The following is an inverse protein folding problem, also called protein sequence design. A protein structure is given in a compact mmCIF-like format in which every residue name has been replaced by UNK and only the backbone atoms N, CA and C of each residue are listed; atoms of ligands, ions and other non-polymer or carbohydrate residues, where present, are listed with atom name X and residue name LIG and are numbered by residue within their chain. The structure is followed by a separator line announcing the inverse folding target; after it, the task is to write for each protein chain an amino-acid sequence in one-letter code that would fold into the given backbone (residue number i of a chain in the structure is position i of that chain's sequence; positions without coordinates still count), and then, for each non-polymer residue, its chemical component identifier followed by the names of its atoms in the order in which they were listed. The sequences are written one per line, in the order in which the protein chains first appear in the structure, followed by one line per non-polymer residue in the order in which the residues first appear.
data_IF_333038845396
#
_entry.id   IF_333038845396
#
_cell.length_a   1.000
_cell.length_b   1.000
_cell.length_c   1.000
_cell.angle_alpha   90.00
_cell.angle_beta   90.00
_cell.angle_gamma   90.00
#
_symmetry.space_group_name_H-M   'P 1'
#
loop_
_entity.id
_entity.type
_entity.pdbx_description
1 polymer ?
#
# COMPACT_ATOMS: atom_id res chain seq x y z
N UNK A 1 -26.73 -13.07 -50.65
CA UNK A 1 -25.49 -12.19 -50.46
C UNK A 1 -25.84 -11.17 -50.59
N UNK A 2 -25.18 -10.27 -49.47
CA UNK A 2 -25.05 -9.35 -49.54
C UNK A 2 -24.13 -8.11 -50.41
N UNK A 3 -24.43 -7.12 -50.83
CA UNK A 3 -23.57 -6.22 -52.14
C UNK A 3 -22.61 -5.46 -50.97
N UNK A 4 -21.52 -5.77 -51.23
CA UNK A 4 -20.21 -5.33 -50.37
C UNK A 4 -20.06 -3.53 -51.63
N UNK A 5 -20.62 -2.52 -51.06
CA UNK A 5 -20.50 -1.73 -51.50
C UNK A 5 -18.58 -1.28 -51.54
N UNK A 6 -18.25 -1.12 -52.94
CA UNK A 6 -16.68 -0.93 -53.03
C UNK A 6 -16.45 0.35 -52.55
N UNK A 7 -15.48 0.79 -51.29
CA UNK A 7 -15.43 2.00 -50.58
C UNK A 7 -14.10 2.69 -51.28
N UNK A 8 -14.32 3.71 -51.52
CA UNK A 8 -12.92 4.65 -52.49
C UNK A 8 -12.39 5.47 -50.84
N UNK A 9 -11.09 5.49 -51.30
CA UNK A 9 -10.61 6.16 -49.99
C UNK A 9 -11.14 7.61 -50.42
N UNK A 10 -11.00 8.32 -49.32
CA UNK A 10 -11.83 9.94 -49.63
C UNK A 10 -10.53 10.99 -49.75
N UNK A 11 -10.75 11.59 -51.09
CA UNK A 11 -10.44 12.34 -51.52
C UNK A 11 -9.69 13.75 -50.68
N UNK A 12 -8.52 14.10 -50.31
CA UNK A 12 -7.44 14.70 -49.34
C UNK A 12 -7.71 14.29 -48.08
N UNK A 13 -6.17 14.17 -47.12
CA UNK A 13 -5.75 13.96 -46.14
C UNK A 13 -6.37 13.92 -44.57
N UNK A 14 -5.80 13.63 -43.65
CA UNK A 14 -4.43 13.96 -43.34
C UNK A 14 -3.61 12.38 -42.47
N UNK A 15 -2.38 13.39 -43.15
CA UNK A 15 -0.94 12.00 -42.50
C UNK A 15 -0.45 12.25 -41.57
N UNK A 16 -0.72 11.83 -39.89
CA UNK A 16 0.25 11.55 -39.10
C UNK A 16 0.91 10.45 -39.16
N UNK A 17 1.98 10.46 -39.54
CA UNK A 17 3.02 9.27 -39.60
C UNK A 17 2.70 8.25 -38.76
N UNK A 18 1.80 7.15 -39.11
CA UNK A 18 1.77 5.44 -38.71
C UNK A 18 0.80 5.01 -38.91
N UNK A 19 -0.45 5.84 -38.99
CA UNK A 19 -1.81 4.70 -38.69
C UNK A 19 -2.46 5.38 -40.22
N UNK A 20 -3.00 4.88 -40.36
CA UNK A 20 -4.39 5.10 -41.80
C UNK A 20 -5.57 4.88 -41.63
N UNK A 21 -6.43 5.10 -40.86
CA UNK A 21 -7.82 4.79 -41.10
C UNK A 21 -8.49 4.47 -42.18
N UNK A 22 -9.00 3.77 -42.84
CA UNK A 22 -9.54 3.12 -44.39
C UNK A 22 -10.88 3.42 -44.25
N UNK A 23 -11.58 3.01 -43.20
CA UNK A 23 -13.01 3.36 -43.23
C UNK A 23 -13.74 2.72 -42.42
N UNK A 24 -15.06 3.38 -42.17
CA UNK A 24 -16.49 3.20 -41.14
C UNK A 24 -17.31 2.58 -42.07
N UNK A 25 -17.90 1.39 -41.92
CA UNK A 25 -19.04 0.68 -42.68
C UNK A 25 -20.37 0.20 -41.10
N UNK A 26 -21.75 1.34 -41.24
CA UNK A 26 -22.43 0.56 -40.00
C UNK A 26 -23.03 -0.55 -41.37
N UNK A 27 -23.80 -1.37 -40.40
CA UNK A 27 -24.34 -2.50 -40.89
C UNK A 27 -25.09 -2.76 -39.70
N UNK A 28 -26.57 -2.89 -39.63
CA UNK A 28 -27.48 -3.31 -39.09
C UNK A 28 -27.14 -2.71 -37.43
N UNK A 29 -27.03 -1.33 -37.65
CA UNK A 29 -26.59 -0.89 -36.39
C UNK A 29 -25.30 -0.72 -35.46
N UNK A 30 -24.38 -1.58 -35.96
CA UNK A 30 -22.90 -2.01 -35.68
C UNK A 30 -22.24 -1.17 -36.12
N UNK A 31 -20.74 -0.25 -35.59
CA UNK A 31 -20.48 0.10 -36.41
C UNK A 31 -18.94 -0.38 -36.70
N UNK A 32 -18.49 -0.59 -37.42
CA UNK A 32 -17.38 -1.71 -37.90
C UNK A 32 -16.14 -0.55 -38.65
N UNK A 33 -14.83 -0.72 -37.54
CA UNK A 33 -13.34 0.19 -37.47
C UNK A 33 -12.98 -0.71 -38.70
N UNK A 34 -12.35 -0.23 -39.32
CA UNK A 34 -10.72 -1.11 -40.17
C UNK A 34 -9.71 -0.07 -39.79
N UNK A 35 -8.15 -0.89 -38.96
CA UNK A 35 -7.57 0.13 -39.08
C UNK A 35 -6.65 -0.70 -40.08
N UNK A 36 -5.52 0.02 -40.49
CA UNK A 36 -4.75 -0.31 -41.64
C UNK A 36 -3.08 -0.04 -41.35
N UNK A 37 -2.19 -1.44 -41.02
CA UNK A 37 -0.33 -0.54 -40.95
C UNK A 37 0.22 -0.92 -42.18
N UNK A 38 0.71 -0.16 -42.45
CA UNK A 38 1.55 -0.13 -43.38
C UNK A 38 3.52 0.17 -43.35
N UNK A 39 3.59 -0.10 -42.44
CA UNK A 39 5.62 -0.19 -42.43
C UNK A 39 6.52 -0.90 -42.64
N UNK A 40 6.31 -1.52 -43.52
CA UNK A 40 8.06 -1.81 -44.95
C UNK A 40 6.95 -2.79 -46.51
N UNK A 41 7.63 -2.23 -46.96
CA UNK A 41 7.16 -3.11 -48.36
C UNK A 41 7.64 -4.60 -48.15
N UNK A 42 8.23 -5.03 -47.55
CA UNK A 42 9.18 -6.37 -47.32
C UNK A 42 8.54 -7.29 -45.83
N UNK A 43 7.40 -6.35 -45.21
CA UNK A 43 7.21 -7.03 -44.02
C UNK A 43 5.52 -6.94 -44.34
N UNK A 44 5.09 -8.56 -44.25
CA UNK A 44 3.61 -8.72 -44.07
C UNK A 44 2.46 -7.81 -43.67
N UNK A 45 1.55 -7.49 -44.57
CA UNK A 45 0.81 -6.79 -44.51
C UNK A 45 -0.66 -7.57 -43.85
N UNK A 46 -0.88 -7.11 -42.61
CA UNK A 46 -1.84 -7.71 -41.35
C UNK A 46 -3.36 -6.09 -41.61
N UNK A 47 -4.48 -6.99 -41.05
CA UNK A 47 -5.87 -6.23 -41.63
C UNK A 47 -5.98 -6.79 -39.86
N UNK A 48 -6.48 -5.94 -39.10
CA UNK A 48 -7.50 -5.77 -37.92
C UNK A 48 -8.60 -5.82 -37.86
N UNK A 49 -9.56 -6.34 -37.63
CA UNK A 49 -10.99 -6.07 -38.06
C UNK A 49 -11.30 -6.43 -36.27
N UNK A 50 -12.03 -5.48 -35.61
CA UNK A 50 -12.96 -5.45 -34.28
C UNK A 50 -14.51 -5.65 -34.34
N UNK A 51 -15.15 -5.79 -33.09
CA UNK A 51 -16.74 -5.39 -33.47
C UNK A 51 -16.59 -5.01 -31.69
N UNK A 52 -17.44 -3.62 -31.67
CA UNK A 52 -17.60 -2.82 -30.80
C UNK A 52 -19.05 -2.90 -30.34
N UNK A 53 -19.64 -3.47 -29.13
CA UNK A 53 -21.19 -3.51 -28.80
C UNK A 53 -21.43 -2.00 -28.50
N UNK A 54 -21.86 -1.39 -29.16
CA UNK A 54 -22.26 0.26 -29.09
C UNK A 54 -23.67 0.60 -27.35
N UNK A 55 -23.70 -0.62 -27.10
CA UNK A 55 -23.77 -0.46 -25.70
C UNK A 55 -22.69 -0.12 -24.17
N UNK A 56 -21.69 -0.37 -24.76
CA UNK A 56 -20.82 -0.62 -23.38
C UNK A 56 -19.10 -0.35 -23.57
N UNK A 57 -19.11 -0.78 -25.24
CA UNK A 57 -18.07 -0.08 -26.04
C UNK A 57 -16.73 -1.70 -25.68
N UNK A 58 -17.62 -2.41 -25.69
CA UNK A 58 -16.56 -3.98 -25.09
C UNK A 58 -16.52 -4.20 -26.50
N UNK A 59 -15.08 -4.64 -26.89
CA UNK A 59 -15.27 -5.52 -28.05
C UNK A 59 -15.85 -7.16 -27.80
N UNK A 60 -16.26 -7.25 -28.77
CA UNK A 60 -17.11 -8.60 -28.87
C UNK A 60 -16.80 -9.69 -30.00
N UNK A 61 -15.36 -9.80 -30.94
CA UNK A 61 -14.71 -10.56 -31.70
C UNK A 61 -13.72 -9.85 -32.04
N UNK A 62 -12.47 -10.86 -32.89
CA UNK A 62 -11.42 -10.00 -33.16
C UNK A 62 -11.27 -11.18 -34.22
N UNK A 63 -11.06 -10.82 -35.66
CA UNK A 63 -10.87 -11.55 -36.50
C UNK A 63 -9.32 -10.97 -37.26
N UNK A 64 -8.64 -11.71 -37.47
CA UNK A 64 -7.06 -11.40 -38.32
C UNK A 64 -7.04 -11.73 -39.20
N UNK A 65 -6.78 -11.23 -40.30
CA UNK A 65 -5.71 -11.69 -41.61
C UNK A 65 -4.45 -11.23 -41.42
N UNK A 66 -3.12 -12.06 -42.03
CA UNK A 66 -2.07 -11.79 -41.75
C UNK A 66 -2.04 -12.40 -43.54
N UNK A 67 -1.42 -11.82 -44.58
CA UNK A 67 -1.01 -12.11 -45.43
C UNK A 67 0.51 -12.70 -46.29
N UNK A 68 0.34 -14.29 -45.94
CA UNK A 68 1.44 -14.84 -46.17
C UNK A 68 1.54 -14.74 -48.06
N UNK A 69 2.45 -15.06 -48.45
CA UNK A 69 2.44 -15.39 -50.14
C UNK A 69 1.74 -15.89 -50.36
N UNK A 70 0.76 -15.27 -51.22
CA UNK A 70 0.05 -15.82 -52.09
C UNK A 70 -2.01 -16.14 -51.60
N UNK A 71 -2.07 -16.22 -50.40
CA UNK A 71 -3.22 -16.75 -49.78
C UNK A 71 -3.63 -16.28 -48.61
N UNK A 72 -4.58 -15.61 -48.46
CA UNK A 72 -5.86 -14.65 -46.81
C UNK A 72 -6.14 -16.51 -46.43
N UNK A 73 -5.58 -16.66 -44.82
CA UNK A 73 -5.54 -17.75 -44.08
C UNK A 73 -6.32 -17.21 -42.89
N UNK A 74 -7.39 -16.94 -42.07
CA UNK A 74 -8.55 -16.90 -41.39
C UNK A 74 -7.65 -17.39 -39.76
N UNK A 75 -7.17 -16.75 -38.45
CA UNK A 75 -6.77 -17.32 -37.36
C UNK A 75 -8.04 -17.14 -36.29
N UNK A 76 -8.56 -18.18 -35.51
CA UNK A 76 -9.24 -17.49 -34.22
C UNK A 76 -8.44 -17.80 -33.02
N UNK A 77 -8.34 -16.46 -32.80
CA UNK A 77 -7.70 -16.08 -31.22
C UNK A 77 -8.59 -16.36 -30.17
N UNK A 78 -8.13 -16.90 -29.08
CA UNK A 78 -9.00 -16.86 -27.93
C UNK A 78 -8.06 -16.26 -26.79
N UNK A 79 -9.20 -14.95 -26.20
CA UNK A 79 -7.88 -13.53 -25.52
C UNK A 79 -8.52 -14.08 -24.35
N UNK A 80 -7.84 -13.82 -23.05
CA UNK A 80 -8.13 -14.26 -21.45
C UNK A 80 -7.81 -13.12 -21.01
N UNK A 81 -9.26 -12.08 -20.63
CA UNK A 81 -8.38 -11.12 -19.67
C UNK A 81 -8.83 -10.99 -18.85
N UNK A 82 -8.36 -11.15 -17.71
CA UNK A 82 -8.68 -11.12 -16.46
C UNK A 82 -8.70 -9.89 -15.69
N UNK A 83 -9.48 -9.08 -15.89
CA UNK A 83 -10.03 -7.60 -15.34
C UNK A 83 -9.84 -7.53 -13.79
N UNK A 84 -9.10 -7.38 -13.25
CA UNK A 84 -8.58 -6.52 -11.96
C UNK A 84 -7.34 -6.33 -11.74
N UNK A 85 -7.00 -4.87 -11.47
CA UNK A 85 -6.02 -4.11 -11.25
C UNK A 85 -4.75 -4.44 -11.67
N UNK A 86 -4.35 -3.58 -12.57
CA UNK A 86 -2.99 -3.55 -13.36
C UNK A 86 -2.73 -4.53 -14.78
N UNK A 87 -2.91 -3.83 -15.67
CA UNK A 87 -2.52 -4.30 -17.49
C UNK A 87 -2.14 -5.39 -17.54
N UNK A 88 -2.56 -6.74 -18.16
CA UNK A 88 -1.88 -7.18 -18.84
C UNK A 88 -3.08 -7.67 -19.63
N UNK A 89 -2.98 -7.83 -21.37
CA UNK A 89 -3.11 -9.05 -22.11
C UNK A 89 -2.30 -9.86 -22.56
N UNK A 90 -2.48 -11.28 -21.98
CA UNK A 90 -2.35 -12.23 -23.27
C UNK A 90 -2.60 -12.92 -23.89
N UNK A 91 -1.83 -13.03 -25.42
CA UNK A 91 -2.14 -13.26 -26.83
C UNK A 91 -1.79 -14.96 -26.64
N UNK A 92 -2.58 -16.21 -26.81
CA UNK A 92 -1.98 -17.44 -27.43
C UNK A 92 -2.24 -17.65 -28.73
N UNK A 93 -1.48 -17.66 -29.60
CA UNK A 93 -2.22 -17.66 -31.06
C UNK A 93 -2.10 -19.29 -31.16
N UNK A 94 -2.99 -19.95 -32.20
CA UNK A 94 -2.35 -21.32 -32.54
C UNK A 94 -2.47 -21.14 -33.85
N UNK A 95 -1.60 -21.96 -34.99
CA UNK A 95 -1.29 -22.27 -35.57
C UNK A 95 -1.52 -23.59 -36.30
N UNK A 96 -2.84 -23.66 -37.17
CA UNK A 96 -3.44 -25.13 -37.38
C UNK A 96 -2.64 -26.19 -38.02
N UNK A 97 -1.59 -25.39 -38.96
CA UNK A 97 -0.40 -26.31 -39.91
C UNK A 97 0.69 -26.37 -39.08
N UNK A 98 1.47 -26.38 -37.96
CA UNK A 98 2.76 -26.42 -37.91
C UNK A 98 3.04 -26.41 -36.57
N UNK A 99 2.00 -26.92 -35.31
CA UNK A 99 2.40 -27.63 -34.44
C UNK A 99 3.36 -26.63 -33.31
N UNK A 100 3.58 -25.51 -33.82
CA UNK A 100 4.68 -24.27 -33.05
C UNK A 100 3.66 -23.47 -32.31
N UNK A 101 3.72 -23.20 -31.14
CA UNK A 101 3.13 -22.23 -30.11
C UNK A 101 3.87 -21.15 -30.43
N UNK A 102 3.06 -19.92 -31.29
CA UNK A 102 3.72 -18.41 -30.87
C UNK A 102 3.25 -18.19 -29.89
N UNK A 103 4.06 -17.66 -28.67
CA UNK A 103 3.59 -16.82 -27.63
C UNK A 103 3.83 -15.63 -28.24
N UNK A 104 3.26 -14.42 -28.52
CA UNK A 104 3.12 -12.87 -27.95
C UNK A 104 3.00 -12.54 -27.28
N UNK A 105 4.23 -11.96 -26.50
CA UNK A 105 4.16 -11.40 -25.33
C UNK A 105 4.02 -9.90 -25.67
N UNK A 106 3.04 -9.44 -25.91
CA UNK A 106 2.74 -8.15 -26.05
C UNK A 106 2.36 -7.42 -24.48
N UNK A 107 3.62 -6.90 -24.16
CA UNK A 107 3.63 -6.50 -22.46
C UNK A 107 3.54 -4.76 -23.22
N UNK A 108 2.19 -4.18 -22.63
CA UNK A 108 2.53 -2.79 -22.18
C UNK A 108 2.92 -2.16 -21.13
N UNK A 109 4.20 -3.03 -21.03
CA UNK A 109 5.10 -2.92 -19.62
C UNK A 109 5.09 -0.78 -19.36
N UNK A 110 4.90 -0.43 -18.49
CA UNK A 110 5.84 0.82 -18.43
C UNK A 110 7.09 0.73 -18.59
N UNK A 111 7.19 1.39 -19.95
CA UNK A 111 8.51 1.45 -20.46
C UNK A 111 10.01 1.94 -19.63
N UNK A 112 9.35 2.61 -18.29
CA UNK A 112 10.55 2.49 -17.02
C UNK A 112 9.61 2.15 -15.87
N UNK A 113 10.05 1.31 -15.21
CA UNK A 113 9.84 0.40 -13.89
C UNK A 113 10.59 1.14 -12.45
N UNK A 114 10.07 1.54 -11.23
CA UNK A 114 10.99 1.70 -10.24
C UNK A 114 10.58 0.82 -9.14
N UNK A 115 11.49 0.11 -9.05
CA UNK A 115 11.75 -1.02 -7.75
C UNK A 115 12.02 -0.69 -6.66
N UNK A 116 11.28 -0.68 -5.40
CA UNK A 116 12.08 -0.08 -4.01
C UNK A 116 12.88 -1.81 -3.51
N UNK A 117 13.81 -1.46 -2.95
CA UNK A 117 14.60 -2.69 -2.47
C UNK A 117 13.54 -3.36 -1.35
N UNK A 118 12.99 -2.37 -0.86
CA UNK A 118 12.33 -2.79 0.46
C UNK A 118 10.56 -1.89 0.26
N UNK A 119 9.34 -2.41 0.16
CA UNK A 119 8.11 -1.54 0.45
C UNK A 119 7.79 -1.47 1.57
N UNK A 120 8.14 -1.69 2.72
CA UNK A 120 8.35 -1.07 3.51
C UNK A 120 9.83 -0.96 4.49
N UNK A 121 9.54 0.25 5.47
CA UNK A 121 11.01 0.94 6.05
C UNK A 121 10.36 1.21 7.29
N UNK A 122 11.41 1.22 8.29
CA UNK A 122 11.05 1.53 9.75
C UNK A 122 12.33 2.86 10.40
N UNK A 123 12.26 3.88 11.00
CA UNK A 123 12.73 4.52 11.64
C UNK A 123 12.77 4.76 13.04
N UNK A 124 13.50 5.49 13.81
CA UNK A 124 13.33 6.36 14.82
C UNK A 124 13.48 7.31 14.26
N UNK A 125 12.56 8.31 14.87
CA UNK A 125 12.51 9.78 15.04
C UNK A 125 13.75 10.59 14.97
N UNK A 126 13.56 11.60 13.51
CA UNK A 126 14.98 12.28 13.34
C UNK A 126 16.37 11.33 13.26
N UNK A 127 16.47 10.07 13.18
CA UNK A 127 17.34 9.13 12.43
C UNK A 127 17.38 9.18 10.87
N UNK A 128 18.78 9.20 10.67
CA UNK A 128 19.23 9.27 9.07
C UNK A 128 18.49 7.70 8.92
N UNK A 129 18.17 7.38 7.43
CA UNK A 129 17.46 6.63 6.73
C UNK A 129 18.00 6.36 5.55
N UNK A 130 17.94 5.05 4.54
CA UNK A 130 18.31 5.64 3.39
C UNK A 130 17.24 4.49 2.53
N UNK A 131 16.82 5.00 1.57
CA UNK A 131 16.08 3.86 0.66
C UNK A 131 16.58 3.57 -0.70
N UNK A 132 16.87 2.17 -0.83
CA UNK A 132 17.27 1.93 -2.63
C UNK A 132 16.60 1.56 -3.11
N UNK A 133 16.56 1.96 -4.70
CA UNK A 133 15.33 1.78 -5.48
C UNK A 133 16.40 1.35 -6.88
N UNK A 134 15.75 0.58 -7.63
CA UNK A 134 16.29 0.16 -8.83
C UNK A 134 15.26 0.90 -10.20
N UNK A 135 15.62 1.62 -10.79
CA UNK A 135 14.99 1.93 -12.06
C UNK A 135 15.17 1.21 -13.19
N UNK A 136 14.54 0.48 -14.03
CA UNK A 136 14.69 -0.61 -14.78
C UNK A 136 14.22 0.28 -16.37
N UNK A 137 14.57 0.72 -17.23
CA UNK A 137 14.13 1.12 -19.05
C UNK A 137 14.11 -0.45 -19.62
N UNK A 138 12.92 -0.20 -19.58
CA UNK A 138 12.20 -1.73 -20.98
C UNK A 138 12.05 -0.79 -22.07
N UNK A 139 12.34 0.43 -22.64
CA UNK A 139 11.80 0.91 -23.81
C UNK A 139 12.57 1.76 -24.46
N UNK A 140 12.15 1.71 -25.58
CA UNK A 140 13.04 2.33 -27.13
C UNK A 140 14.12 3.51 -27.23
N UNK A 141 13.80 3.98 -25.47
CA UNK A 141 14.29 5.38 -25.57
C UNK A 141 15.60 5.27 -24.46
N UNK A 142 16.64 5.95 -24.26
CA UNK A 142 17.41 6.56 -23.60
C UNK A 142 17.01 7.58 -22.76
N UNK A 143 17.00 8.20 -21.85
CA UNK A 143 17.22 9.59 -20.98
C UNK A 143 18.02 9.92 -20.01
N UNK A 144 18.08 10.67 -19.56
CA UNK A 144 18.63 11.47 -18.15
C UNK A 144 17.25 11.59 -16.84
N UNK A 145 16.66 10.61 -16.36
CA UNK A 145 15.43 10.67 -15.45
C UNK A 145 15.86 10.83 -14.54
N UNK A 146 15.05 12.05 -14.13
CA UNK A 146 14.78 12.97 -12.98
C UNK A 146 13.86 12.07 -11.61
N UNK A 147 14.20 11.27 -10.62
CA UNK A 147 14.08 10.69 -9.84
C UNK A 147 13.94 11.17 -8.62
N UNK A 148 12.79 11.54 -8.13
CA UNK A 148 12.14 12.69 -6.91
C UNK A 148 11.61 11.51 -5.89
N UNK A 149 11.92 11.64 -4.56
CA UNK A 149 11.76 10.99 -3.48
C UNK A 149 10.39 12.09 -2.67
N UNK A 150 9.63 12.03 -2.64
CA UNK A 150 9.02 12.57 -1.54
C UNK A 150 8.11 11.83 -0.16
N UNK A 151 7.89 12.56 0.44
CA UNK A 151 7.57 12.53 1.87
C UNK A 151 6.13 13.36 1.85
N UNK A 152 4.59 12.28 1.75
CA UNK A 152 3.61 13.18 1.83
C UNK A 152 3.39 13.98 0.75
N UNK A 153 3.32 14.39 -0.12
CA UNK A 153 4.21 15.04 -1.64
C UNK A 153 5.16 15.95 -1.16
N UNK A 154 5.67 16.46 -0.15
CA UNK A 154 7.38 17.21 -0.43
C UNK A 154 8.24 16.45 -0.61
N UNK A 155 8.96 17.54 -0.94
CA UNK A 155 10.14 16.74 -2.00
C UNK A 155 11.44 16.66 -0.59
N UNK A 156 11.90 15.52 -0.77
CA UNK A 156 13.00 15.06 0.14
C UNK A 156 13.83 15.64 -0.49
N UNK A 157 14.55 14.79 -1.73
CA UNK A 157 15.11 14.82 -2.70
C UNK A 157 15.31 14.42 -4.09
N UNK A 158 16.44 14.56 -4.84
CA UNK A 158 16.00 14.67 -6.55
C UNK A 158 17.38 14.32 -6.83
N UNK A 159 17.48 13.38 -7.89
CA UNK A 159 18.39 12.53 -8.43
C UNK A 159 18.09 12.29 -9.77
N UNK A 160 19.57 12.60 -10.72
CA UNK A 160 19.48 12.26 -12.18
C UNK A 160 20.01 11.23 -12.28
N UNK A 161 19.61 10.18 -13.28
CA UNK A 161 20.52 8.58 -13.58
C UNK A 161 20.59 8.99 -15.22
N UNK A 162 21.48 8.66 -16.22
CA UNK A 162 21.56 7.82 -17.51
C UNK A 162 21.27 6.75 -17.63
N UNK A 163 20.02 6.45 -17.93
CA UNK A 163 19.84 5.09 -17.83
C UNK A 163 19.35 4.91 -19.70
N UNK A 164 20.61 4.12 -20.49
CA UNK A 164 19.90 3.60 -21.72
C UNK A 164 19.55 2.39 -21.82
N UNK A 165 18.63 2.02 -23.26
CA UNK A 165 18.04 1.07 -23.62
C UNK A 165 17.96 -0.05 -23.05
N UNK A 166 17.15 -0.71 -22.35
CA UNK A 166 17.10 -2.08 -22.19
C UNK A 166 18.54 -2.23 -20.70
N UNK A 167 18.13 -1.05 -20.45
CA UNK A 167 19.55 -0.77 -19.15
C UNK A 167 18.42 -0.50 -17.41
N UNK A 168 19.43 -0.77 -16.15
CA UNK A 168 19.29 -0.30 -14.96
C UNK A 168 19.86 0.69 -14.29
N UNK A 169 19.56 1.39 -13.67
CA UNK A 169 20.45 2.02 -12.62
C UNK A 169 19.65 1.20 -11.18
N UNK A 170 20.61 1.51 -10.37
CA UNK A 170 20.49 2.02 -8.47
C UNK A 170 20.63 2.77 -7.90
N UNK A 171 19.65 3.51 -7.16
CA UNK A 171 19.95 4.81 -6.82
C UNK A 171 19.70 4.89 -5.22
N UNK A 172 20.09 5.46 -4.18
CA UNK A 172 20.30 5.26 -2.60
C UNK A 172 19.93 6.93 -2.33
N UNK A 173 18.62 7.44 -1.91
CA UNK A 173 18.60 8.04 -1.36
C UNK A 173 18.57 8.00 0.31
N UNK A 174 19.45 9.27 0.90
CA UNK A 174 18.98 9.38 1.98
C UNK A 174 18.87 10.33 2.31
N UNK A 175 17.65 10.22 3.70
CA UNK A 175 16.87 11.26 4.34
C UNK A 175 16.71 11.05 6.15
N UNK A 176 16.22 12.08 6.24
CA UNK A 176 15.84 12.08 8.08
C UNK A 176 14.62 11.34 8.00
N UNK A 177 14.27 10.78 9.08
CA UNK A 177 12.59 10.16 9.22
C UNK A 177 12.32 11.47 9.52
N UNK A 178 11.33 11.64 9.83
CA UNK A 178 10.06 12.91 10.14
C UNK A 178 10.49 12.64 12.19
N UNK A 179 10.06 13.88 12.83
CA UNK A 179 9.86 13.53 14.57
C UNK A 179 8.91 12.75 14.49
N UNK A 180 7.71 12.99 13.75
CA UNK A 180 5.89 12.29 14.47
C UNK A 180 6.14 11.20 14.13
N UNK A 181 6.07 10.06 14.98
CA UNK A 181 5.59 8.64 15.22
C UNK A 181 4.53 8.05 14.45
N UNK A 182 4.42 7.33 13.52
CA UNK A 182 3.06 6.85 12.59
C UNK A 182 4.00 5.79 11.37
N UNK A 183 2.74 5.83 10.81
CA UNK A 183 2.86 5.61 9.07
C UNK A 183 3.15 6.94 8.18
N UNK A 184 4.07 6.35 7.74
CA UNK A 184 3.85 7.82 6.49
C UNK A 184 4.12 7.08 5.33
N UNK A 185 4.11 7.88 4.08
CA UNK A 185 3.64 7.43 2.56
C UNK A 185 5.07 7.90 2.00
N UNK A 186 6.24 7.51 1.65
CA UNK A 186 6.98 7.88 0.28
C UNK A 186 6.66 7.63 -0.89
N UNK A 187 6.93 8.37 -1.52
CA UNK A 187 6.16 8.21 -2.83
C UNK A 187 7.87 8.24 -3.90
N UNK A 188 8.42 7.72 -4.65
CA UNK A 188 9.14 7.87 -5.71
C UNK A 188 9.32 7.75 -6.85
N UNK A 189 8.84 9.34 -7.59
CA UNK A 189 8.66 9.65 -9.21
C UNK A 189 9.90 9.23 -9.90
N UNK A 190 9.46 9.32 -11.08
CA UNK A 190 10.37 9.45 -12.06
C UNK A 190 10.06 9.79 -13.17
N UNK A 191 10.43 11.00 -13.70
CA UNK A 191 10.32 11.79 -14.69
C UNK A 191 11.17 11.80 -15.60
N UNK A 192 10.65 12.19 -16.98
CA UNK A 192 11.48 11.82 -18.34
C UNK A 192 11.46 13.36 -18.88
N UNK A 193 12.78 14.08 -18.76
CA UNK A 193 12.86 15.24 -19.79
C UNK A 193 12.20 15.23 -20.93
N UNK A 194 12.76 13.73 -22.21
CA UNK A 194 12.24 13.94 -23.37
C UNK A 194 11.09 13.85 -23.23
N UNK A 195 10.12 12.44 -22.79
CA UNK A 195 8.86 12.95 -22.62
C UNK A 195 7.91 14.09 -22.56
N UNK A 196 8.42 14.61 -21.17
CA UNK A 196 7.69 15.46 -20.46
C UNK A 196 6.61 15.06 -19.78
N UNK A 197 6.69 13.66 -19.23
CA UNK A 197 5.85 12.99 -18.03
C UNK A 197 6.28 12.36 -16.74
N UNK A 198 5.60 12.16 -16.22
CA UNK A 198 6.37 11.13 -15.01
C UNK A 198 6.20 9.53 -15.98
N UNK A 199 6.93 8.50 -15.82
CA UNK A 199 6.84 7.29 -16.57
C UNK A 199 6.39 6.16 -16.02
N UNK A 200 7.16 6.33 -14.58
CA UNK A 200 7.33 5.75 -13.20
C UNK A 200 6.85 6.59 -12.16
N UNK A 201 6.06 5.46 -11.45
CA UNK A 201 6.19 5.91 -9.35
C UNK A 201 6.14 4.01 -8.88
N UNK A 202 6.67 4.63 -7.40
CA UNK A 202 6.43 3.59 -6.50
C UNK A 202 6.03 4.31 -5.14
N UNK A 203 5.40 3.49 -3.93
CA UNK A 203 5.11 4.09 -2.98
C UNK A 203 5.28 2.57 -2.17
N UNK A 204 6.26 3.57 -0.68
CA UNK A 204 6.79 2.84 0.23
C UNK A 204 6.41 3.40 1.48
N UNK A 205 6.07 2.32 2.51
CA UNK A 205 5.38 2.58 3.38
C UNK A 205 7.11 3.44 4.54
N UNK A 206 6.45 4.47 5.41
CA UNK A 206 8.01 4.35 6.98
C UNK A 206 7.44 4.35 7.43
N UNK A 207 7.67 3.16 8.53
CA UNK A 207 6.94 3.24 9.76
C UNK A 207 7.95 4.09 10.74
N UNK A 208 7.46 4.96 11.69
CA UNK A 208 8.63 5.91 12.54
C UNK A 208 8.10 5.28 14.11
N UNK A 209 9.03 4.61 14.61
CA UNK A 209 8.47 4.01 16.13
C UNK A 209 9.48 4.47 16.84
N UNK A 210 9.14 4.47 18.18
CA UNK A 210 9.82 4.73 19.71
C UNK A 210 10.05 3.85 20.51
N UNK A 211 11.29 4.06 20.81
CA UNK A 211 11.37 2.51 21.90
C UNK A 211 11.68 3.04 23.48
N UNK A 212 10.68 2.72 23.98
CA UNK A 212 10.48 2.98 25.86
C UNK A 212 10.69 2.08 26.73
N UNK A 213 11.42 1.52 28.14
CA UNK A 213 11.84 0.79 28.63
C UNK A 213 10.99 1.11 29.87
N UNK A 214 10.39 0.20 30.14
CA UNK A 214 9.59 0.02 31.50
C UNK A 214 10.33 -0.78 32.41
N UNK A 215 10.69 -0.05 33.30
CA UNK A 215 11.34 -0.80 34.54
C UNK A 215 10.09 -1.58 35.73
N UNK A 216 10.68 -3.06 35.41
CA UNK A 216 10.24 -3.79 36.43
C UNK A 216 10.77 -4.35 37.40
N UNK A 217 10.06 -3.69 39.07
CA UNK A 217 10.56 -4.53 40.19
C UNK A 217 10.40 -6.30 40.46
N UNK A 218 11.23 -6.85 40.88
CA UNK A 218 11.10 -7.99 41.35
C UNK A 218 9.88 -8.21 41.90
N UNK A 219 8.70 -9.47 41.47
CA UNK A 219 7.42 -8.51 42.38
C UNK A 219 6.27 -8.48 41.45
N UNK A 220 5.46 -8.58 41.75
CA UNK A 220 3.88 -7.60 40.91
C UNK A 220 4.61 -6.10 40.37
N UNK A 221 4.11 -5.94 39.29
CA UNK A 221 4.42 -4.21 39.11
C UNK A 221 3.15 -4.02 38.19
N UNK A 222 2.09 -2.82 38.40
CA UNK A 222 0.88 -2.37 37.44
C UNK A 222 1.20 -1.49 36.69
N UNK A 223 1.47 -2.28 35.53
CA UNK A 223 1.49 -1.20 34.30
C UNK A 223 0.99 -1.72 33.27
N UNK A 224 0.39 -0.86 32.33
CA UNK A 224 -0.20 -0.50 30.88
C UNK A 224 1.37 -0.08 29.48
N UNK A 225 1.18 -0.43 28.33
CA UNK A 225 1.86 -0.05 27.48
C UNK A 225 1.71 1.84 27.16
N UNK A 226 2.79 2.84 27.24
CA UNK A 226 2.54 4.00 26.78
C UNK A 226 2.75 4.04 25.23
N UNK A 227 3.11 3.04 24.85
CA UNK A 227 3.26 2.86 23.16
C UNK A 227 2.60 1.98 22.57
N UNK A 228 1.54 1.70 21.24
CA UNK A 228 1.15 0.86 20.51
C UNK A 228 2.09 0.44 20.12
N UNK A 229 2.21 -1.35 20.40
CA UNK A 229 2.76 -1.67 19.60
C UNK A 229 2.61 -2.18 18.20
N UNK A 230 3.81 -1.69 17.35
CA UNK A 230 4.14 -2.06 15.86
C UNK A 230 3.35 -3.97 15.61
N UNK A 231 3.63 -4.85 16.13
CA UNK A 231 2.86 -6.00 16.43
C UNK A 231 1.86 -5.84 16.42
N UNK A 232 0.74 -4.86 17.23
CA UNK A 232 -0.36 -4.99 17.94
C UNK A 232 -0.32 -5.09 19.61
N UNK A 233 0.86 -5.83 19.82
CA UNK A 233 0.90 -5.93 20.85
C UNK A 233 2.46 -6.48 21.69
N UNK A 234 3.22 -6.62 23.01
CA UNK A 234 4.00 -6.92 23.24
C UNK A 234 4.03 -8.41 24.28
N UNK A 235 4.69 -9.66 23.00
CA UNK A 235 4.89 -10.45 23.81
C UNK A 235 6.01 -10.70 25.13
N UNK A 236 4.86 -11.23 26.02
CA UNK A 236 5.70 -11.89 26.83
C UNK A 236 6.93 -12.56 27.58
N UNK A 237 7.88 -12.24 27.76
CA UNK A 237 9.56 -12.98 27.88
C UNK A 237 9.07 -13.89 28.87
N UNK A 238 9.68 -15.30 28.81
CA UNK A 238 9.39 -16.81 29.37
C UNK A 238 9.15 -16.27 31.39
N UNK A 239 10.00 -15.17 31.74
CA UNK A 239 10.57 -14.61 33.09
C UNK A 239 9.39 -13.84 33.81
N UNK A 240 8.38 -13.63 33.03
CA UNK A 240 7.46 -12.40 32.91
C UNK A 240 6.03 -13.49 32.96
N UNK A 241 5.06 -13.10 33.94
CA UNK A 241 3.62 -13.39 33.71
C UNK A 241 2.73 -12.45 34.21
N UNK A 242 1.66 -11.96 33.37
CA UNK A 242 0.38 -11.47 33.18
C UNK A 242 -0.60 -11.26 33.24
N UNK A 243 -1.01 -10.74 34.24
CA UNK A 243 -2.79 -10.77 34.53
C UNK A 243 -3.37 -9.61 33.93
N UNK A 244 -4.66 -9.30 32.97
CA UNK A 244 -4.92 -8.66 33.03
C UNK A 244 -6.40 -8.95 33.48
N UNK A 245 -7.59 -7.71 33.34
CA UNK A 245 -8.67 -7.44 34.08
C UNK A 245 -10.12 -8.08 33.11
N UNK A 246 -10.74 -8.83 32.82
CA UNK A 246 -11.70 -8.94 32.26
C UNK A 246 -13.31 -8.75 33.09
N UNK A 247 -13.30 -7.02 32.85
CA UNK A 247 -14.45 -6.78 32.84
C UNK A 247 -16.05 -7.05 33.38
N UNK A 248 -16.37 -8.37 32.07
CA UNK A 248 -17.27 -9.10 31.56
C UNK A 248 -17.83 -10.59 33.40
N UNK A 249 -16.25 -11.35 33.24
CA UNK A 249 -16.45 -11.89 34.10
C UNK A 249 -16.36 -11.89 35.43
N UNK A 250 -15.85 -10.49 35.94
CA UNK A 250 -14.87 -9.90 36.85
C UNK A 250 -14.13 -10.64 37.91
N UNK A 251 -12.92 -10.90 37.12
CA UNK A 251 -11.86 -11.78 37.39
C UNK A 251 -10.82 -11.03 36.60
N UNK A 252 -9.67 -11.79 37.28
CA UNK A 252 -8.22 -11.63 36.75
C UNK A 252 -8.09 -12.82 35.49
N UNK A 253 -7.47 -12.82 33.94
CA UNK A 253 -7.49 -13.61 33.47
C UNK A 253 -5.64 -13.58 33.12
N UNK A 254 -5.03 -14.56 32.80
CA UNK A 254 -3.92 -14.75 32.67
C UNK A 254 -3.63 -14.38 30.54
N UNK A 255 -2.52 -13.62 31.07
CA UNK A 255 -2.02 -13.29 29.15
C UNK A 255 -0.87 -13.18 28.71
N UNK A 256 -0.47 -14.03 27.82
CA UNK A 256 0.93 -13.94 27.13
C UNK A 256 1.29 -12.86 26.13
N UNK A 257 0.27 -11.77 26.20
CA UNK A 257 0.45 -10.70 24.89
C UNK A 257 -0.01 -8.96 26.47
N UNK A 258 0.88 -8.51 25.87
CA UNK A 258 0.04 -6.87 26.15
C UNK A 258 -0.20 -6.50 25.41
N UNK A 259 -1.43 -5.52 25.19
CA UNK A 259 -1.83 -4.63 24.30
C UNK A 259 -2.24 -3.11 24.83
N UNK A 260 -1.98 -2.19 24.17
CA UNK A 260 -1.84 -0.86 23.88
C UNK A 260 -3.71 -1.00 24.67
N UNK A 261 -3.87 0.47 25.47
CA UNK A 261 -5.35 0.71 25.66
C UNK A 261 -5.90 -0.09 27.01
N UNK A 262 -5.06 -1.26 27.68
CA UNK A 262 -5.53 -1.82 28.85
C UNK A 262 -4.11 -1.71 30.07
N UNK A 263 -4.63 -1.93 31.34
CA UNK A 263 -3.78 -2.59 32.41
C UNK A 263 -3.39 -3.49 32.94
N UNK A 264 -2.52 -4.05 33.40
CA UNK A 264 -1.64 -4.93 33.64
C UNK A 264 -1.03 -5.54 35.09
N UNK A 265 -1.85 -6.54 35.76
CA UNK A 265 -0.60 -7.17 36.55
C UNK A 265 0.63 -8.00 36.13
N UNK A 266 1.70 -7.38 36.09
CA UNK A 266 2.73 -8.12 35.44
C UNK A 266 3.76 -8.53 36.83
N UNK A 267 4.08 -10.16 36.87
CA UNK A 267 4.98 -10.37 38.02
C UNK A 267 6.44 -10.56 37.29
N UNK A 268 7.42 -9.98 37.81
CA UNK A 268 8.76 -10.23 37.08
C UNK A 268 10.00 -11.25 38.11
N UNK A 269 10.10 -12.06 37.93
CA UNK A 269 11.14 -12.52 38.84
C UNK A 269 12.33 -11.94 39.35
N UNK A 270 12.73 -10.98 39.10
CA UNK A 270 14.01 -10.25 39.38
C UNK A 270 13.78 -8.88 38.46
N UNK A 271 14.44 -7.74 39.04
CA UNK A 271 14.55 -6.62 38.39
C UNK A 271 14.75 -6.67 36.93
N UNK A 272 14.17 -6.14 35.75
CA UNK A 272 14.71 -6.63 34.29
C UNK A 272 13.70 -5.04 33.97
N UNK A 273 13.90 -4.66 32.84
CA UNK A 273 13.45 -3.85 31.80
C UNK A 273 12.38 -4.78 30.97
N UNK A 274 11.02 -3.61 30.36
CA UNK A 274 10.08 -4.49 29.37
C UNK A 274 10.27 -3.69 28.18
N UNK A 275 11.12 -3.91 27.05
CA UNK A 275 11.06 -3.06 25.83
C UNK A 275 9.62 -3.04 25.13
N UNK A 276 9.29 -1.53 25.34
CA UNK A 276 7.72 -1.17 24.16
C UNK A 276 8.28 -0.92 23.05
N UNK A 277 8.52 -1.35 21.62
CA UNK A 277 8.43 -0.68 20.77
C UNK A 277 7.55 -0.48 19.97
N UNK A 278 7.44 0.67 19.59
CA UNK A 278 5.75 1.27 19.12
C UNK A 278 5.54 2.94 18.17
N UNK A 279 4.17 3.26 18.39
CA UNK A 279 4.03 4.64 17.69
C UNK A 279 3.19 5.07 19.07
N UNK A 280 3.92 6.43 19.14
CA UNK A 280 3.02 7.26 20.19
C UNK A 280 1.25 7.51 19.78
N UNK A 281 0.86 7.55 20.65
CA UNK A 281 -1.13 7.51 20.65
C UNK A 281 -1.16 8.84 21.63
N UNK A 282 -1.70 10.03 21.03
CA UNK A 282 -2.31 10.95 21.54
C UNK A 282 -3.84 10.89 22.03
N UNK A 283 -4.47 10.21 21.16
CA UNK A 283 -6.05 9.95 21.62
C UNK A 283 -6.23 8.69 21.25
N UNK A 284 -7.01 8.10 21.65
CA UNK A 284 -7.62 6.74 22.13
C UNK A 284 -8.78 6.75 22.23
N UNK A 285 -9.91 5.40 21.95
CA UNK A 285 -10.85 5.30 22.22
C UNK A 285 -10.79 4.12 23.33
N UNK A 286 -11.96 3.98 24.73
CA UNK A 286 -11.79 3.12 25.29
C UNK A 286 -13.15 2.53 25.12
N UNK A 287 -12.96 1.25 25.11
CA UNK A 287 -14.45 1.07 25.71
C UNK A 287 -14.51 0.17 27.08
N UNK A 288 -15.45 0.39 27.83
CA UNK A 288 -16.30 0.58 29.68
C UNK A 288 -17.25 -0.34 29.58
N UNK A 289 -17.00 -1.63 30.13
CA UNK A 289 -17.94 -2.34 30.56
C UNK A 289 -18.71 -2.10 32.04
N UNK A 290 -20.29 -1.58 31.89
CA UNK A 290 -19.94 -1.46 33.71
C UNK A 290 -19.55 -2.18 34.58
N UNK A 291 -18.95 -1.55 35.57
CA UNK A 291 -18.30 -1.89 36.59
C UNK A 291 -17.43 -1.45 36.75
N UNK A 292 -16.32 -2.54 37.30
CA UNK A 292 -14.56 -1.63 36.97
C UNK A 292 -13.98 -2.49 35.79
N UNK A 293 -13.06 -1.49 35.30
CA UNK A 293 -12.29 -1.74 33.89
C UNK A 293 -10.88 -1.60 34.33
N UNK A 294 -9.81 -2.45 34.08
CA UNK A 294 -8.80 -2.12 34.32
C UNK A 294 -7.87 -1.51 33.04
N UNK A 295 -7.28 0.03 32.78
CA UNK A 295 -7.45 0.83 31.56
C UNK A 295 -5.66 0.99 31.62
N UNK A 296 -5.49 1.24 30.54
CA UNK A 296 -4.32 1.57 30.19
C UNK A 296 -4.21 3.32 30.03
N UNK A 297 -3.23 4.08 30.01
CA UNK A 297 -2.95 5.47 29.47
C UNK A 297 -2.81 5.61 28.27
N UNK A 298 -2.13 6.96 27.89
CA UNK A 298 -1.73 7.52 26.39
C UNK A 298 -0.11 7.05 26.42
N UNK A 299 0.35 7.76 25.46
CA UNK A 299 2.11 8.09 25.29
C UNK A 299 2.55 9.23 26.36
N UNK A 300 1.67 10.68 26.27
CA UNK A 300 1.48 10.94 27.47
C UNK A 300 0.54 11.21 28.56
N UNK A 301 0.42 12.22 29.68
CA UNK A 301 -0.61 12.11 30.76
C UNK A 301 -1.90 12.39 30.15
N UNK A 302 -3.00 12.08 30.41
CA UNK A 302 -4.30 11.93 29.97
C UNK A 302 -5.24 12.41 31.20
N UNK A 303 -6.08 13.52 30.86
CA UNK A 303 -7.42 13.30 31.81
C UNK A 303 -8.45 12.63 32.08
N UNK A 304 -9.07 12.26 32.87
CA UNK A 304 -10.17 11.46 32.58
C UNK A 304 -12.16 12.20 32.12
N UNK A 305 -12.11 11.81 31.61
CA UNK A 305 -12.85 12.79 30.84
C UNK A 305 -14.00 12.83 31.74
N UNK A 306 -14.68 14.24 31.83
CA UNK A 306 -15.83 14.73 32.43
C UNK A 306 -17.11 14.22 31.88
N UNK A 307 -17.56 12.61 32.01
CA UNK A 307 -18.71 12.35 31.56
C UNK A 307 -19.64 11.43 32.92
N UNK A 308 -21.03 11.68 32.90
CA UNK A 308 -21.62 11.52 34.04
C UNK A 308 -21.61 10.57 34.69
N UNK A 309 -21.39 9.02 33.59
CA UNK A 309 -21.83 7.62 33.64
C UNK A 309 -20.14 6.99 33.55
N UNK A 310 -18.92 7.78 33.89
CA UNK A 310 -18.24 7.19 34.82
C UNK A 310 -17.71 7.89 36.07
N UNK A 311 -16.63 7.53 36.79
CA UNK A 311 -16.28 8.07 38.02
C UNK A 311 -14.83 8.82 37.67
N UNK A 312 -15.19 9.82 37.95
CA UNK A 312 -13.83 11.22 38.35
C UNK A 312 -12.75 10.83 38.67
N UNK A 313 -12.32 9.96 38.86
CA UNK A 313 -10.92 9.53 39.43
C UNK A 313 -10.75 7.80 38.95
N UNK A 314 -9.48 7.82 38.88
CA UNK A 314 -8.96 6.23 38.35
C UNK A 314 -8.03 6.13 39.53
N UNK A 315 -7.35 4.88 39.83
CA UNK A 315 -6.76 4.27 41.09
C UNK A 315 -5.92 3.36 40.47
N UNK A 316 -4.45 3.94 40.30
CA UNK A 316 -3.37 3.07 40.54
C UNK A 316 -2.15 2.65 41.64
N UNK A 317 -1.24 2.20 41.41
CA UNK A 317 -0.34 1.38 41.87
C UNK A 317 0.98 2.37 41.69
N UNK A 318 1.56 3.14 42.56
CA UNK A 318 2.76 3.83 42.11
C UNK A 318 3.58 3.22 42.99
N UNK A 319 4.71 2.54 42.10
CA UNK A 319 6.38 1.77 42.69
C UNK A 319 6.48 2.34 44.49
N UNK A 320 6.75 1.60 45.19
CA UNK A 320 6.96 2.01 46.49
C UNK A 320 5.65 2.52 47.67
N UNK A 321 4.43 2.95 46.56
CA UNK A 321 3.09 2.76 47.63
C UNK A 321 2.56 1.50 47.72
N UNK A 322 2.09 0.83 49.17
CA UNK A 322 1.34 0.27 48.85
C UNK A 322 -0.20 -0.47 49.27
N UNK A 323 -0.73 1.00 48.64
CA UNK A 323 -2.02 1.39 48.30
C UNK A 323 -2.59 2.17 47.01
N UNK A 324 -3.45 1.75 46.28
CA UNK A 324 -3.70 2.46 45.49
C UNK A 324 -4.17 3.75 45.75
N UNK A 325 -3.60 5.10 44.96
CA UNK A 325 -3.67 6.38 44.94
C UNK A 325 -4.80 6.31 43.86
N UNK A 326 -5.71 7.72 44.05
CA UNK A 326 -7.05 7.98 43.22
C UNK A 326 -6.08 9.41 42.73
N UNK A 327 -6.62 9.87 41.46
CA UNK A 327 -6.48 10.50 40.80
C UNK A 327 -7.25 10.81 39.25
N UNK A 328 -7.16 12.21 39.13
CA UNK A 328 -8.10 12.56 38.00
C UNK A 328 -7.44 12.13 36.41
N UNK A 329 -5.70 11.89 36.89
CA UNK A 329 -4.71 11.73 35.60
C UNK A 329 -4.50 10.32 35.22
N UNK A 330 -4.38 9.67 33.98
CA UNK A 330 -4.25 8.73 33.73
C UNK A 330 -2.59 9.04 33.10
N UNK A 331 -1.61 8.15 33.95
CA UNK A 331 -0.01 8.49 33.80
C UNK A 331 0.52 7.16 32.74
N UNK A 332 1.34 8.05 31.74
CA UNK A 332 1.69 6.62 30.83
C UNK A 332 2.93 5.75 31.29
N UNK A 333 2.49 4.71 30.81
CA UNK A 333 2.99 3.77 31.55
C UNK A 333 2.73 2.92 32.72
N UNK A 334 1.53 3.34 33.45
CA UNK A 334 0.92 2.93 34.42
C UNK A 334 -0.51 2.62 34.29
N UNK A 335 -0.92 1.21 34.91
CA UNK A 335 -2.14 0.89 35.07
C UNK A 335 -3.42 1.44 35.79
N UNK A 336 -4.68 1.79 35.44
CA UNK A 336 -5.72 2.54 35.99
C UNK A 336 -7.10 1.19 36.42
N UNK A 337 -7.31 1.36 37.54
CA UNK A 337 -8.89 1.25 37.36
C UNK A 337 -9.63 2.00 37.56
N UNK A 338 -10.94 2.39 36.63
CA UNK A 338 -11.76 3.21 35.91
C UNK A 338 -13.24 2.58 36.72
N UNK A 339 -13.89 3.13 37.42
CA UNK A 339 -15.07 2.77 37.57
C UNK A 339 -16.24 3.10 36.50
N UNK A 340 -16.94 2.47 35.75
CA UNK A 340 -18.32 2.55 34.68
C UNK A 340 -19.57 2.40 35.69
N UNK A 341 -20.47 3.47 35.22
CA UNK A 341 -21.62 3.52 35.87
C UNK A 341 -22.22 2.57 34.62
N UNK A 342 -22.60 2.30 33.52
CA UNK A 342 -22.58 1.70 32.62
C UNK A 342 -21.54 1.37 31.24
N UNK A 343 -21.85 0.51 30.28
CA UNK A 343 -21.23 0.08 29.14
C UNK A 343 -21.26 1.60 28.14
N UNK A 344 -20.23 2.09 28.05
CA UNK A 344 -20.27 2.60 26.96
C UNK A 344 -18.47 3.07 26.55
N UNK A 345 -18.09 4.06 25.32
CA UNK A 345 -16.99 4.53 25.42
C UNK A 345 -16.61 5.53 25.50
N UNK A 346 -15.49 5.67 25.98
CA UNK A 346 -15.13 6.99 26.26
C UNK A 346 -13.73 7.31 24.86
N UNK A 347 -13.74 8.97 24.85
CA UNK A 347 -12.50 9.42 24.09
C UNK A 347 -11.02 9.98 25.06
N UNK A 348 -10.14 9.52 24.87
CA UNK A 348 -8.88 9.90 25.50
C UNK A 348 -7.93 10.52 24.96
N UNK A 349 -7.73 12.27 25.37
CA UNK A 349 -7.18 12.93 24.86
C UNK A 349 -5.30 13.28 25.68
N UNK A 350 -4.45 13.30 24.92
CA UNK A 350 -3.17 13.89 25.98
C UNK A 350 -3.74 15.60 25.82
N UNK A 351 -3.04 15.58 27.70
CA UNK A 351 -3.27 17.13 28.33
C UNK A 351 -2.09 17.91 27.84
#
# INVERSE_FOLDING_TARGET
MPLWHKCYPPPESVSSGKYRICGMASLQGEVVVFEYYRDDPSLHTGITAFTIDSSNGAIKERIFWLRGTSQWSSFHAKAFSNIDGDRFISYILFSPLAGHQLQLMGVANPSVQVIPERSIIAGEPGSPLSLKVTILNHGNYEDAFNVTLLLEGEVLCENTSFIGISSSAEMVFNFTAPEECGEHLLQVKVYSPKLKEYVAECNVTLTVVKSILIALKAGWNFISLPLKPVNGSVELAERLHAYGWDSRLMRYVGVDKLEFGRGYWVYASADTLLTVTGVEVESCRLDLVEGWNLVGGLSSEAVVPSVRWIYPYVYTMIPGVNHYVSSQVLLPGHAHWLLALRNGTISLTAS
#
